data_IF_094934163768
#
_entry.id   IF_094934163768
#
_cell.length_a   1.000
_cell.length_b   1.000
_cell.length_c   1.000
_cell.angle_alpha   90.00
_cell.angle_beta   90.00
_cell.angle_gamma   90.00
#
_symmetry.space_group_name_H-M   'P 1'
#
loop_
_entity.id
_entity.type
_entity.pdbx_description
1 polymer ?
#
# COMPACT_ATOMS: atom_id res chain seq x y z
N UNK A 1 -50.59 -44.93 -11.89
CA UNK A 1 -51.91 -45.89 -10.75
C UNK A 1 -52.16 -45.30 -9.84
N UNK A 2 -53.64 -44.76 -9.44
CA UNK A 2 -54.31 -44.73 -8.55
C UNK A 2 -53.31 -43.38 -7.40
N UNK A 3 -54.57 -42.11 -6.94
CA UNK A 3 -55.54 -41.79 -6.36
C UNK A 3 -55.28 -41.14 -5.11
N UNK A 4 -55.63 -40.26 -4.52
CA UNK A 4 -56.82 -39.99 -4.03
C UNK A 4 -56.99 -38.06 -3.74
N UNK A 5 -58.05 -37.59 -3.73
CA UNK A 5 -58.87 -36.41 -3.81
C UNK A 5 -59.12 -36.49 -2.50
N UNK A 6 -59.45 -35.54 -1.81
CA UNK A 6 -60.57 -34.46 -1.01
C UNK A 6 -60.03 -34.12 0.17
N UNK A 7 -60.01 -32.79 0.18
CA UNK A 7 -61.59 -31.84 0.50
C UNK A 7 -61.53 -31.56 1.94
N UNK A 8 -61.85 -30.23 2.57
CA UNK A 8 -63.08 -29.88 3.18
C UNK A 8 -62.72 -28.32 3.90
N UNK A 9 -63.25 -27.30 3.13
CA UNK A 9 -63.69 -26.15 4.48
C UNK A 9 -64.73 -26.37 4.42
N UNK A 10 -65.93 -25.46 5.73
CA UNK A 10 -66.15 -24.02 5.27
C UNK A 10 -65.47 -23.22 6.42
N UNK A 11 -65.32 -21.48 6.35
CA UNK A 11 -66.92 -20.63 6.61
C UNK A 11 -66.83 -20.67 7.83
N UNK A 12 -67.09 -19.66 8.99
CA UNK A 12 -67.34 -18.23 8.52
C UNK A 12 -66.93 -17.37 9.87
N UNK A 13 -66.57 -16.28 9.41
CA UNK A 13 -67.24 -14.81 10.87
C UNK A 13 -66.16 -14.99 12.66
N UNK A 14 -65.84 -13.89 12.92
CA UNK A 14 -65.26 -13.43 13.98
C UNK A 14 -64.34 -12.16 13.89
N UNK A 15 -65.17 -11.09 14.30
CA UNK A 15 -64.44 -9.58 13.95
C UNK A 15 -63.57 -9.56 15.35
N UNK A 16 -62.57 -8.00 14.92
CA UNK A 16 -62.03 -7.51 15.61
C UNK A 16 -61.02 -7.97 16.94
N UNK A 17 -60.01 -6.88 16.53
CA UNK A 17 -59.06 -6.30 17.16
C UNK A 17 -58.35 -6.27 18.40
N UNK A 18 -56.65 -6.62 18.65
CA UNK A 18 -55.60 -5.74 19.14
C UNK A 18 -54.33 -5.74 18.83
N UNK A 19 -53.60 -4.04 18.70
CA UNK A 19 -52.52 -3.86 18.62
C UNK A 19 -51.89 -5.03 18.83
N UNK A 20 -50.69 -5.16 17.53
CA UNK A 20 -49.35 -5.75 18.29
C UNK A 20 -48.42 -4.52 17.54
N UNK A 21 -46.77 -4.27 17.87
CA UNK A 21 -46.40 -2.70 17.30
C UNK A 21 -45.32 -3.70 16.68
N UNK A 22 -44.55 -2.78 15.47
CA UNK A 22 -43.78 -2.83 14.62
C UNK A 22 -42.58 -4.11 15.03
N UNK A 23 -42.54 -4.47 13.44
CA UNK A 23 -41.18 -5.14 13.29
C UNK A 23 -40.29 -4.40 12.78
N UNK A 24 -39.59 -3.97 13.64
CA UNK A 24 -37.69 -3.43 13.36
C UNK A 24 -37.19 -3.95 13.33
N UNK A 25 -36.89 -4.23 11.62
CA UNK A 25 -36.11 -4.88 11.00
C UNK A 25 -34.58 -4.73 12.16
N UNK A 26 -34.20 -6.24 12.57
CA UNK A 26 -33.09 -6.53 12.42
C UNK A 26 -31.68 -6.20 11.78
N UNK A 27 -31.23 -4.70 11.84
CA UNK A 27 -30.02 -4.29 11.04
C UNK A 27 -29.05 -5.54 11.33
N UNK A 28 -28.27 -6.00 9.84
CA UNK A 28 -27.80 -7.16 9.65
C UNK A 28 -26.58 -5.87 10.47
N UNK A 29 -25.57 -6.62 11.45
CA UNK A 29 -24.58 -6.37 12.10
C UNK A 29 -23.96 -7.41 11.04
N UNK A 30 -23.18 -6.52 10.17
CA UNK A 30 -21.97 -7.07 9.24
C UNK A 30 -20.99 -7.34 10.48
N UNK A 31 -19.96 -8.36 10.85
CA UNK A 31 -19.15 -9.19 11.68
C UNK A 31 -17.94 -8.12 11.03
N UNK A 32 -17.32 -7.33 11.96
CA UNK A 32 -16.05 -6.65 11.86
C UNK A 32 -15.17 -7.65 11.47
N UNK A 33 -14.57 -7.25 10.16
CA UNK A 33 -12.95 -8.66 10.00
C UNK A 33 -11.93 -8.28 10.73
N UNK A 34 -11.08 -8.77 11.10
CA UNK A 34 -9.77 -8.39 12.01
C UNK A 34 -9.20 -7.80 11.42
N UNK A 35 -9.36 -7.67 10.41
CA UNK A 35 -8.35 -5.92 9.63
C UNK A 35 -9.01 -4.84 10.19
N UNK A 36 -10.46 -4.22 10.17
CA UNK A 36 -10.80 -3.39 10.74
C UNK A 36 -10.92 -3.09 11.91
N UNK A 37 -10.34 -4.30 13.02
CA UNK A 37 -9.94 -3.93 14.67
C UNK A 37 -8.56 -3.45 14.79
N UNK A 38 -7.59 -3.48 13.58
CA UNK A 38 -6.04 -3.11 13.56
C UNK A 38 -5.92 -1.68 12.97
N UNK A 39 -7.01 -1.52 12.62
CA UNK A 39 -7.08 0.03 11.68
C UNK A 39 -8.21 1.11 12.12
N UNK A 40 -8.95 1.07 13.52
CA UNK A 40 -9.90 2.29 13.81
C UNK A 40 -8.90 3.27 14.13
N UNK A 41 -9.33 4.45 13.80
CA UNK A 41 -8.61 5.50 13.64
C UNK A 41 -8.88 5.94 15.50
N UNK A 42 -7.37 6.50 16.18
CA UNK A 42 -7.42 6.37 18.14
C UNK A 42 -8.33 7.61 17.97
N UNK A 43 -9.22 7.60 19.70
CA UNK A 43 -10.00 8.16 20.40
C UNK A 43 -9.24 9.13 20.40
N UNK A 44 -9.60 10.61 19.94
CA UNK A 44 -9.26 11.87 20.02
C UNK A 44 -9.10 11.75 21.95
N UNK A 45 -7.46 11.67 22.40
CA UNK A 45 -7.04 12.24 23.53
C UNK A 45 -5.68 13.64 23.07
N UNK A 46 -6.00 14.43 23.43
CA UNK A 46 -5.72 15.73 23.30
C UNK A 46 -3.99 15.71 24.23
N UNK A 47 -3.08 14.45 23.43
CA UNK A 47 -1.86 14.34 23.06
C UNK A 47 -1.02 15.02 22.45
N UNK A 48 0.50 15.14 21.98
CA UNK A 48 1.22 15.90 20.94
C UNK A 48 0.99 14.38 20.20
N UNK A 49 0.46 14.67 18.43
CA UNK A 49 0.42 13.55 17.46
C UNK A 49 1.91 13.40 17.32
N UNK A 50 2.12 12.05 17.32
CA UNK A 50 3.42 11.70 16.67
C UNK A 50 3.31 10.63 16.00
N UNK A 51 4.44 11.37 14.87
CA UNK A 51 4.37 10.68 13.42
C UNK A 51 5.63 10.40 12.98
N UNK A 52 5.49 9.19 12.45
CA UNK A 52 7.06 8.63 12.09
C UNK A 52 6.82 8.71 10.19
N UNK A 53 7.78 9.16 9.69
CA UNK A 53 7.70 9.09 8.06
C UNK A 53 8.98 7.60 8.28
N UNK A 54 8.53 7.01 6.92
CA UNK A 54 9.52 6.00 6.34
C UNK A 54 10.08 5.63 5.60
N UNK A 55 9.05 6.36 4.45
CA UNK A 55 8.50 6.51 3.20
C UNK A 55 9.57 7.87 2.63
N UNK A 56 10.55 7.40 1.84
CA UNK A 56 11.57 9.15 0.77
C UNK A 56 12.45 8.84 2.20
N UNK A 57 12.43 8.19 3.78
CA UNK A 57 13.47 8.35 4.77
C UNK A 57 13.07 8.42 6.07
N UNK A 58 14.09 8.12 6.98
CA UNK A 58 13.26 7.99 8.69
C UNK A 58 12.98 9.60 9.20
N UNK A 59 11.80 9.74 9.33
CA UNK A 59 11.52 10.82 10.17
C UNK A 59 10.74 11.13 11.14
N UNK A 60 10.79 11.90 12.10
CA UNK A 60 10.01 11.47 13.25
C UNK A 60 9.34 13.30 13.75
N UNK A 61 8.17 13.57 13.69
CA UNK A 61 7.82 14.65 14.16
C UNK A 61 6.83 14.42 15.35
N UNK A 62 7.45 15.43 16.47
CA UNK A 62 5.90 15.07 18.03
C UNK A 62 5.16 16.61 17.81
N UNK A 63 3.84 16.65 17.42
CA UNK A 63 3.05 17.60 17.51
C UNK A 63 3.48 18.20 15.99
N UNK A 64 4.34 19.20 16.10
CA UNK A 64 4.76 20.10 14.98
C UNK A 64 6.05 20.20 14.89
N UNK A 65 6.80 19.38 15.74
CA UNK A 65 8.26 19.58 15.79
C UNK A 65 8.85 18.28 15.36
N UNK A 66 10.15 18.38 14.60
CA UNK A 66 11.02 17.60 14.34
C UNK A 66 12.27 17.06 15.41
N UNK A 67 11.67 15.89 15.57
CA UNK A 67 12.73 15.45 16.64
C UNK A 67 13.73 14.90 16.12
N UNK A 68 14.75 14.78 16.74
CA UNK A 68 16.37 14.36 16.57
C UNK A 68 16.32 13.44 17.26
N UNK A 69 16.79 11.90 16.65
CA UNK A 69 16.82 10.93 17.23
C UNK A 69 18.29 10.38 16.85
N UNK A 70 19.01 9.64 17.66
CA UNK A 70 20.51 9.04 17.70
C UNK A 70 20.17 7.94 16.77
N UNK A 71 21.44 7.42 15.73
CA UNK A 71 21.04 6.70 14.80
C UNK A 71 20.68 5.03 15.59
N UNK A 72 20.73 4.31 16.45
CA UNK A 72 20.85 3.19 17.22
C UNK A 72 19.12 3.20 17.63
N UNK A 73 18.79 4.93 17.80
CA UNK A 73 17.47 4.98 18.41
C UNK A 73 16.03 4.94 17.31
N UNK A 74 16.85 5.35 15.76
CA UNK A 74 16.49 6.03 14.89
C UNK A 74 15.71 4.42 14.36
N UNK A 75 17.37 3.26 14.41
CA UNK A 75 17.01 1.98 13.90
C UNK A 75 15.65 1.48 14.26
N UNK A 76 15.79 1.11 15.72
CA UNK A 76 14.70 0.73 17.11
C UNK A 76 13.49 1.48 16.56
N UNK A 77 12.70 2.70 16.33
CA UNK A 77 11.72 3.05 16.33
C UNK A 77 11.59 3.23 14.68
N UNK A 78 12.25 2.40 13.61
CA UNK A 78 11.82 2.31 12.64
C UNK A 78 11.30 0.33 12.25
N UNK A 79 12.27 -0.20 13.27
CA UNK A 79 11.86 -1.62 13.12
C UNK A 79 10.62 -1.64 13.70
N UNK A 80 10.51 -1.13 15.22
CA UNK A 80 9.32 -1.28 15.57
C UNK A 80 7.98 -1.14 14.87
N UNK A 81 8.25 0.00 14.54
CA UNK A 81 7.26 1.09 13.07
C UNK A 81 6.41 -0.31 12.14
N UNK A 82 7.71 -0.87 12.12
CA UNK A 82 7.08 -2.26 10.59
C UNK A 82 6.81 -3.37 11.54
N UNK A 83 6.38 -3.41 12.68
CA UNK A 83 5.98 -4.63 12.93
C UNK A 83 4.68 -4.45 13.29
N UNK A 84 4.05 -3.21 12.74
CA UNK A 84 2.21 -2.39 12.46
C UNK A 84 1.58 -2.80 13.75
N UNK A 85 2.39 -2.34 15.05
CA UNK A 85 1.97 -2.18 16.35
C UNK A 85 1.51 -3.71 17.19
N UNK A 86 2.13 -4.48 16.63
CA UNK A 86 2.46 -5.69 17.73
C UNK A 86 3.62 -5.68 18.42
N UNK A 87 3.28 -6.42 19.65
CA UNK A 87 4.16 -6.17 20.46
C UNK A 87 5.31 -7.34 20.42
N UNK A 88 6.75 -6.72 20.22
CA UNK A 88 7.75 -7.31 20.33
C UNK A 88 8.57 -7.73 21.25
N UNK A 89 9.05 -8.80 21.37
CA UNK A 89 10.00 -9.59 22.63
C UNK A 89 11.32 -8.51 22.34
N UNK A 90 11.93 -8.26 23.52
CA UNK A 90 13.14 -7.25 23.66
C UNK A 90 14.31 -7.75 23.01
N UNK A 91 14.35 -9.33 23.14
CA UNK A 91 15.10 -10.11 22.75
C UNK A 91 15.35 -10.05 21.39
N UNK A 92 14.26 -10.09 20.29
CA UNK A 92 14.01 -10.42 19.68
C UNK A 92 14.42 -8.84 18.76
N UNK A 93 14.25 -7.94 19.04
CA UNK A 93 14.50 -6.63 18.74
C UNK A 93 16.07 -6.53 18.48
N UNK A 94 16.74 -6.65 19.98
CA UNK A 94 18.15 -6.92 19.90
C UNK A 94 18.64 -7.62 19.38
N UNK A 95 18.30 -9.07 18.68
CA UNK A 95 18.82 -9.72 17.92
C UNK A 95 18.67 -8.96 16.44
N UNK A 96 17.66 -8.78 15.93
CA UNK A 96 17.33 -7.82 14.85
C UNK A 96 18.27 -6.70 14.54
N UNK A 97 18.08 -6.07 15.59
CA UNK A 97 19.20 -4.75 15.40
C UNK A 97 20.84 -4.78 15.79
N UNK A 98 21.16 -5.99 16.38
CA UNK A 98 22.76 -5.87 16.63
C UNK A 98 23.11 -7.73 16.68
N UNK A 99 22.96 -8.16 15.28
CA UNK A 99 23.31 -9.34 15.08
C UNK A 99 24.40 -10.05 15.41
N UNK A 100 25.73 -8.60 15.38
CA UNK A 100 26.86 -8.90 15.20
C UNK A 100 27.41 -8.93 16.64
N UNK A 101 26.11 -8.86 17.89
CA UNK A 101 26.60 -8.68 18.76
C UNK A 101 26.64 -9.95 19.89
N UNK A 102 27.23 -9.94 20.61
CA UNK A 102 26.09 -11.52 22.29
C UNK A 102 25.11 -10.75 22.31
N UNK A 103 24.42 -12.10 22.90
CA UNK A 103 23.21 -11.89 23.41
C UNK A 103 23.23 -10.81 24.22
N UNK A 104 24.19 -11.00 25.37
CA UNK A 104 24.45 -9.74 26.64
C UNK A 104 24.64 -8.31 25.84
N UNK A 105 25.20 -7.90 24.77
CA UNK A 105 25.73 -7.08 24.31
C UNK A 105 24.85 -6.26 23.25
N UNK A 106 23.81 -6.71 22.60
CA UNK A 106 22.36 -6.70 22.06
C UNK A 106 21.58 -6.08 23.21
N UNK A 107 21.58 -6.88 24.33
CA UNK A 107 20.34 -6.66 25.13
C UNK A 107 20.78 -5.29 25.99
N UNK A 108 22.51 -5.11 25.85
CA UNK A 108 22.86 -3.51 26.65
C UNK A 108 22.55 -2.16 25.45
N UNK A 109 22.59 -2.44 24.06
CA UNK A 109 22.43 -1.87 23.27
C UNK A 109 21.42 -1.51 22.99
N UNK A 110 20.40 -2.15 23.19
CA UNK A 110 18.84 -2.19 23.40
C UNK A 110 18.02 -1.00 24.44
N UNK A 111 18.97 -1.35 25.54
CA UNK A 111 18.83 -0.86 26.57
C UNK A 111 19.39 1.02 26.51
N UNK A 112 20.54 1.10 25.77
CA UNK A 112 20.72 2.21 25.46
C UNK A 112 20.05 3.11 24.75
N UNK A 113 19.77 2.11 23.43
CA UNK A 113 19.01 2.88 22.28
C UNK A 113 17.48 3.58 23.01
N UNK A 114 16.71 2.84 24.05
CA UNK A 114 15.99 2.54 24.40
C UNK A 114 15.53 4.11 25.48
N UNK A 115 17.18 4.28 25.90
CA UNK A 115 17.35 5.23 27.22
C UNK A 115 17.64 6.71 26.55
N UNK A 116 18.25 6.55 25.54
CA UNK A 116 18.28 7.46 24.22
C UNK A 116 17.53 8.16 23.76
N UNK A 117 16.05 7.72 23.77
CA UNK A 117 14.82 7.99 23.54
C UNK A 117 14.54 8.96 24.44
N UNK A 118 14.79 10.38 24.32
CA UNK A 118 14.32 11.37 25.03
C UNK A 118 12.55 12.08 25.18
N UNK A 119 12.30 12.28 25.95
CA UNK A 119 11.00 12.96 26.30
C UNK A 119 9.88 12.81 25.18
N UNK A 120 10.08 13.33 23.75
CA UNK A 120 9.33 13.55 22.63
C UNK A 120 9.47 11.56 21.74
N UNK A 121 10.64 11.29 21.71
CA UNK A 121 10.60 10.25 20.95
C UNK A 121 10.34 9.26 21.86
N UNK A 122 10.50 9.03 23.14
CA UNK A 122 9.60 7.90 23.95
C UNK A 122 8.08 8.09 23.90
N UNK A 123 7.54 8.71 23.56
CA UNK A 123 6.43 8.90 23.26
C UNK A 123 5.80 7.82 22.35
N UNK A 124 6.54 7.49 20.94
CA UNK A 124 6.41 6.91 20.15
C UNK A 124 6.05 5.39 20.51
N UNK A 125 6.72 4.89 21.73
CA UNK A 125 6.62 3.63 21.95
C UNK A 125 5.84 3.45 23.52
N UNK A 126 5.50 2.34 23.63
CA UNK A 126 4.72 1.25 24.77
C UNK A 126 5.84 0.65 24.97
N UNK A 127 6.83 0.33 26.02
CA UNK A 127 8.18 0.15 26.81
C UNK A 127 7.27 -0.81 28.08
N UNK A 128 7.41 -1.89 27.89
CA UNK A 128 7.05 -2.61 28.70
C UNK A 128 8.50 -3.99 28.81
N UNK A 129 8.55 -4.29 30.39
CA UNK A 129 9.97 -5.32 31.26
C UNK A 129 10.39 -6.20 30.19
N UNK A 130 9.25 -7.10 29.08
CA UNK A 130 9.63 -7.87 28.36
C UNK A 130 9.13 -7.72 27.03
N UNK A 131 8.94 -6.54 26.46
CA UNK A 131 8.25 -6.48 25.07
C UNK A 131 8.34 -4.84 24.72
N UNK A 132 8.15 -4.64 23.11
CA UNK A 132 7.96 -2.98 23.38
C UNK A 132 7.88 -3.13 21.82
N UNK A 133 6.17 -2.09 21.50
CA UNK A 133 5.68 -1.86 20.79
C UNK A 133 5.57 -0.18 20.37
N UNK A 134 4.24 -0.17 19.09
CA UNK A 134 4.66 1.34 18.76
C UNK A 134 3.42 2.15 19.61
N UNK A 135 3.43 3.12 20.16
CA UNK A 135 2.46 3.69 20.56
C UNK A 135 1.26 4.07 19.56
N UNK A 136 -0.29 3.74 20.02
CA UNK A 136 -1.38 3.13 19.30
C UNK A 136 -1.67 5.05 18.81
N UNK A 137 -1.30 5.89 19.34
CA UNK A 137 -1.51 7.86 18.93
C UNK A 137 -0.50 7.92 17.84
N UNK A 138 0.49 7.37 17.43
CA UNK A 138 1.57 7.14 16.43
C UNK A 138 0.99 6.95 14.80
N UNK A 139 1.24 7.90 14.18
CA UNK A 139 0.68 7.35 12.58
C UNK A 139 2.02 7.46 11.65
N UNK A 140 2.00 6.48 10.70
CA UNK A 140 3.27 6.37 9.94
C UNK A 140 2.64 6.30 8.87
N UNK A 141 3.37 7.05 7.93
CA UNK A 141 2.95 7.13 6.26
C UNK A 141 2.78 5.72 5.50
N UNK A 142 3.64 4.84 6.38
CA UNK A 142 4.09 3.81 5.27
C UNK A 142 2.30 2.70 5.31
N UNK A 143 1.98 2.55 6.95
CA UNK A 143 0.85 2.16 6.65
C UNK A 143 -0.88 2.82 6.01
N UNK A 144 -0.60 3.83 6.11
CA UNK A 144 -1.51 4.84 5.07
C UNK A 144 -0.89 5.01 3.73
N UNK A 145 0.49 4.57 3.15
CA UNK A 145 0.13 4.10 1.92
C UNK A 145 -0.05 2.86 1.54
N UNK A 146 0.24 1.46 2.50
CA UNK A 146 -0.32 0.29 2.06
C UNK A 146 -1.76 0.07 2.26
N UNK A 147 -2.28 0.58 3.26
CA UNK A 147 -3.77 0.79 2.91
C UNK A 147 -4.41 0.88 1.57
N UNK A 148 -4.16 2.16 1.26
CA UNK A 148 -4.22 3.13 -0.15
C UNK A 148 -3.62 1.78 -1.23
N UNK A 149 -2.66 1.49 -1.40
CA UNK A 149 -2.38 0.80 -2.21
C UNK A 149 -3.13 -1.24 -2.27
N UNK A 150 -3.71 -1.43 -1.62
CA UNK A 150 -4.92 -2.74 -1.00
C UNK A 150 -5.76 -2.03 -1.84
N UNK A 151 -6.70 -1.02 -1.05
CA UNK A 151 -8.03 -0.40 -1.62
C UNK A 151 -7.47 -0.50 -3.23
N UNK A 152 -6.56 0.44 -3.86
CA UNK A 152 -6.70 0.40 -5.38
C UNK A 152 -6.56 -1.27 -5.63
N UNK A 153 -6.14 -2.27 -5.20
CA UNK A 153 -6.16 -3.66 -5.59
C UNK A 153 -7.51 -4.31 -5.35
N UNK A 154 -8.03 -3.96 -4.23
CA UNK A 154 -8.87 -4.35 -4.22
C UNK A 154 -10.44 -4.69 -5.26
N UNK A 155 -11.17 -5.33 -6.14
CA UNK A 155 -11.84 -5.18 -7.25
C UNK A 155 -12.83 -5.10 -6.34
N UNK A 156 -13.70 -5.21 -5.19
CA UNK A 156 -14.68 -5.12 -4.76
C UNK A 156 -14.70 -3.73 -4.07
N UNK A 157 -13.83 -2.54 -4.82
CA UNK A 157 -13.61 -0.79 -4.25
C UNK A 157 -14.01 -0.32 -5.52
N UNK A 158 -15.17 0.34 -5.64
CA UNK A 158 -15.11 0.88 -6.69
C UNK A 158 -14.04 1.89 -7.10
N UNK A 159 -13.83 2.28 -8.00
CA UNK A 159 -13.12 3.44 -8.45
C UNK A 159 -13.15 4.69 -8.00
N UNK A 160 -14.79 5.04 -8.10
CA UNK A 160 -15.22 6.07 -7.57
C UNK A 160 -15.34 6.51 -6.17
N UNK A 161 -14.28 5.44 -5.40
CA UNK A 161 -14.37 5.57 -3.72
C UNK A 161 -13.20 5.57 -3.55
N UNK A 162 -11.94 5.12 -4.71
CA UNK A 162 -10.15 5.47 -4.75
C UNK A 162 -10.37 7.41 -5.08
N UNK A 163 -9.79 7.75 -3.95
CA UNK A 163 -9.42 9.31 -4.03
C UNK A 163 -8.29 9.20 -5.23
N UNK A 164 -8.11 8.21 -6.32
CA UNK A 164 -7.13 8.56 -7.00
C UNK A 164 -6.46 10.26 -7.73
N UNK A 165 -5.80 10.53 -7.10
CA UNK A 165 -5.14 11.82 -7.57
C UNK A 165 -3.62 11.77 -7.41
N UNK A 166 -3.00 13.37 -7.43
CA UNK A 166 -1.53 13.51 -7.70
C UNK A 166 -1.05 12.90 -5.80
N UNK A 167 -1.35 13.14 -5.18
CA UNK A 167 -1.10 12.63 -3.63
C UNK A 167 -1.19 11.54 -3.63
N UNK A 168 -1.81 10.43 -3.95
CA UNK A 168 -2.13 8.65 -4.06
C UNK A 168 -0.94 8.64 -4.76
N UNK A 169 -0.45 9.44 -5.88
CA UNK A 169 0.79 8.84 -6.77
C UNK A 169 1.60 9.28 -6.22
N UNK A 170 2.28 10.35 -5.12
CA UNK A 170 3.48 10.80 -4.65
C UNK A 170 3.58 9.70 -3.50
N UNK A 171 2.48 9.16 -2.49
CA UNK A 171 2.05 8.33 -1.57
C UNK A 171 3.15 6.59 -2.07
N UNK A 172 2.25 6.94 -3.32
CA UNK A 172 3.01 5.30 -3.76
C UNK A 172 4.04 5.15 -4.50
N UNK A 173 4.73 6.63 -4.34
CA UNK A 173 6.30 6.35 -5.10
C UNK A 173 7.49 6.47 -4.39
N UNK A 174 7.18 6.68 -2.99
CA UNK A 174 8.36 6.73 -2.32
C UNK A 174 8.77 5.40 -1.84
N UNK A 175 10.08 5.59 -2.09
CA UNK A 175 10.93 4.29 -1.35
C UNK A 175 10.85 3.60 0.02
N UNK A 176 11.07 2.66 1.01
CA UNK A 176 10.81 2.42 2.37
C UNK A 176 12.03 2.74 2.92
N UNK A 177 12.47 3.73 3.68
CA UNK A 177 14.00 3.89 4.23
C UNK A 177 15.14 3.85 3.09
N UNK A 178 14.87 4.38 2.08
CA UNK A 178 16.01 4.91 1.48
C UNK A 178 17.78 4.71 1.69
N UNK A 179 18.40 3.69 1.26
CA UNK A 179 19.96 3.72 2.08
C UNK A 179 20.46 3.01 3.15
N UNK A 180 19.22 2.47 3.91
CA UNK A 180 19.40 1.33 4.96
C UNK A 180 19.38 -0.44 4.19
N UNK A 181 20.52 -0.89 4.69
CA UNK A 181 20.31 -2.31 4.33
C UNK A 181 20.56 -3.43 5.06
N UNK A 182 20.16 -2.97 6.41
CA UNK A 182 19.85 -4.31 7.65
C UNK A 182 19.02 -5.04 6.76
N UNK A 183 19.68 -6.50 7.10
CA UNK A 183 18.80 -7.55 6.53
C UNK A 183 17.66 -7.55 7.24
N UNK A 184 17.11 -7.10 8.53
CA UNK A 184 15.17 -6.54 8.64
C UNK A 184 14.63 -5.64 7.73
N UNK A 185 15.49 -5.47 7.02
CA UNK A 185 14.76 -4.16 6.20
C UNK A 185 14.37 -4.57 4.84
N UNK A 186 15.14 -5.46 4.20
CA UNK A 186 15.09 -6.15 2.70
C UNK A 186 13.55 -6.77 2.71
N UNK A 187 13.35 -7.50 3.23
CA UNK A 187 12.14 -8.27 3.24
C UNK A 187 10.61 -7.09 3.16
N UNK A 188 10.87 -6.33 3.94
CA UNK A 188 9.93 -5.02 3.98
C UNK A 188 10.00 -4.31 2.68
N UNK A 189 11.18 -3.77 2.31
CA UNK A 189 10.76 -2.79 1.07
C UNK A 189 10.95 -3.76 0.04
N UNK A 190 11.06 -5.05 -0.19
CA UNK A 190 10.50 -5.72 -1.59
C UNK A 190 9.22 -5.88 -1.35
N UNK A 191 8.94 -6.47 -0.15
CA UNK A 191 7.41 -6.39 -0.07
C UNK A 191 6.79 -4.90 -0.27
N UNK A 192 6.67 -3.90 0.09
CA UNK A 192 6.59 -2.66 -0.08
C UNK A 192 6.37 -2.37 -1.53
N UNK A 193 7.69 -2.41 -1.91
CA UNK A 193 7.85 -2.10 -3.51
C UNK A 193 7.00 -3.33 -4.58
N UNK A 194 6.77 -4.52 -4.04
CA UNK A 194 5.94 -5.31 -4.73
C UNK A 194 4.51 -4.70 -4.75
N UNK A 195 3.74 -3.98 -3.51
CA UNK A 195 2.87 -3.91 -3.72
C UNK A 195 2.43 -2.50 -4.35
N UNK A 196 3.73 -1.80 -3.98
CA UNK A 196 3.48 -0.18 -5.19
C UNK A 196 3.23 -0.45 -6.16
N UNK A 197 3.77 -1.02 -6.88
CA UNK A 197 4.01 -1.81 -8.31
C UNK A 197 2.81 -2.15 -8.81
N UNK A 198 2.36 -2.64 -8.34
CA UNK A 198 0.60 -3.34 -8.67
C UNK A 198 0.12 -2.19 -8.24
N UNK A 199 -0.32 -1.34 -7.48
CA UNK A 199 -1.15 -0.25 -7.12
C UNK A 199 -0.68 0.53 -7.97
N UNK A 200 0.13 1.14 -8.16
CA UNK A 200 0.53 2.23 -9.72
C UNK A 200 0.30 2.16 -11.21
N UNK A 201 0.43 0.90 -11.82
CA UNK A 201 -0.53 -0.05 -12.41
C UNK A 201 -1.35 -0.19 -12.62
N UNK A 202 -2.15 -0.31 -11.80
CA UNK A 202 -3.81 0.19 -11.84
C UNK A 202 -4.10 1.20 -11.94
N UNK A 203 -3.49 2.31 -10.68
CA UNK A 203 -3.98 3.48 -11.22
C UNK A 203 -3.71 3.99 -12.54
N UNK A 204 -2.62 3.90 -13.47
CA UNK A 204 -2.31 4.14 -14.50
C UNK A 204 -3.08 4.07 -15.88
N UNK A 205 -4.28 2.58 -14.91
CA UNK A 205 -5.57 1.58 -16.15
C UNK A 205 -6.16 3.30 -15.54
N UNK A 206 -7.05 3.06 -14.43
CA UNK A 206 -7.94 4.21 -14.16
C UNK A 206 -7.56 5.09 -14.61
N UNK A 207 -6.97 6.02 -14.61
CA UNK A 207 -6.58 7.11 -15.17
C UNK A 207 -6.48 7.51 -17.13
N UNK A 208 -6.26 6.40 -17.08
CA UNK A 208 -6.19 6.03 -18.47
C UNK A 208 -7.73 6.38 -18.93
N UNK A 209 -9.08 5.32 -18.17
CA UNK A 209 -10.59 5.05 -18.87
C UNK A 209 -11.31 6.35 -18.02
N UNK A 210 -10.50 7.04 -17.40
CA UNK A 210 -11.14 8.20 -16.76
C UNK A 210 -10.71 10.07 -17.83
N UNK A 211 -9.74 9.36 -18.83
CA UNK A 211 -9.30 10.23 -20.03
C UNK A 211 -8.28 11.59 -19.21
N UNK A 212 -7.54 10.95 -18.05
CA UNK A 212 -6.54 11.63 -17.51
C UNK A 212 -5.29 11.21 -17.39
N UNK A 213 -5.01 10.99 -18.56
CA UNK A 213 -3.72 10.88 -19.49
C UNK A 213 -2.15 11.30 -18.93
N UNK A 214 -2.27 12.99 -18.10
CA UNK A 214 -1.64 13.05 -17.56
C UNK A 214 -0.97 12.63 -16.30
N UNK A 215 -2.24 12.26 -15.38
CA UNK A 215 -1.50 11.19 -14.19
C UNK A 215 -1.79 9.97 -14.47
N UNK A 216 -1.81 9.09 -15.73
CA UNK A 216 -1.64 7.70 -16.09
C UNK A 216 -0.10 7.81 -16.27
N UNK A 217 0.19 8.87 -16.67
CA UNK A 217 1.99 8.69 -17.37
C UNK A 217 2.60 9.02 -15.96
N UNK A 218 2.00 10.19 -14.89
CA UNK A 218 2.54 10.30 -13.57
C UNK A 218 3.01 9.04 -12.82
N UNK A 219 1.95 8.33 -12.57
CA UNK A 219 1.65 7.04 -11.98
C UNK A 219 2.79 5.69 -12.91
N UNK A 220 2.74 5.53 -14.08
CA UNK A 220 3.38 5.01 -14.58
C UNK A 220 4.79 5.35 -14.64
N UNK A 221 5.26 6.07 -14.66
CA UNK A 221 6.81 6.83 -14.54
C UNK A 221 6.88 6.37 -13.48
N UNK A 222 6.52 6.89 -12.05
CA UNK A 222 6.77 6.32 -10.49
C UNK A 222 6.67 4.75 -10.90
N UNK A 223 6.07 3.98 -11.25
CA UNK A 223 6.15 2.47 -11.24
C UNK A 223 7.09 1.73 -12.52
N UNK A 224 7.90 2.77 -13.33
CA UNK A 224 8.79 2.51 -13.88
C UNK A 224 10.48 2.89 -13.09
N UNK A 225 10.36 3.87 -12.78
CA UNK A 225 11.29 4.06 -11.27
C UNK A 225 11.60 3.15 -10.41
N UNK A 226 10.38 2.74 -9.37
CA UNK A 226 10.71 1.25 -8.55
C UNK A 226 11.21 0.15 -9.15
N UNK A 227 11.22 -0.14 -10.40
CA UNK A 227 11.32 -1.15 -11.16
C UNK A 227 12.00 -1.36 -12.40
N UNK A 228 13.13 -0.43 -13.24
CA UNK A 228 12.92 -0.33 -14.58
C UNK A 228 13.13 -1.41 -15.34
N UNK A 229 13.37 -2.48 -14.98
CA UNK A 229 13.28 -4.23 -15.50
C UNK A 229 12.21 -4.58 -15.60
N UNK A 230 10.96 -3.79 -14.84
CA UNK A 230 9.80 -4.87 -14.89
C UNK A 230 8.98 -4.62 -16.27
N UNK A 231 8.70 -5.44 -17.38
CA UNK A 231 8.09 -4.84 -18.43
C UNK A 231 6.48 -4.44 -18.04
N UNK A 232 5.83 -4.96 -16.94
CA UNK A 232 4.24 -4.62 -16.93
C UNK A 232 4.21 -3.08 -16.80
N UNK A 233 5.15 -2.73 -16.55
CA UNK A 233 5.25 -1.00 -15.68
C UNK A 233 6.02 -0.38 -16.81
N UNK A 234 6.67 -0.92 -17.83
CA UNK A 234 7.02 -0.45 -19.29
C UNK A 234 5.58 -0.26 -20.23
N UNK A 235 5.18 -1.65 -19.84
CA UNK A 235 3.78 -1.37 -20.71
C UNK A 235 2.86 -0.62 -20.33
N UNK A 236 2.67 -0.02 -19.02
CA UNK A 236 1.76 0.70 -18.54
C UNK A 236 1.90 2.40 -18.80
N UNK A 237 3.27 2.41 -18.38
CA UNK A 237 4.01 3.69 -19.63
C UNK A 237 3.43 4.02 -20.70
N UNK A 238 3.69 3.06 -21.67
CA UNK A 238 3.68 2.80 -23.03
C UNK A 238 1.81 3.12 -23.45
N UNK A 239 1.31 2.43 -22.57
CA UNK A 239 -0.21 2.65 -22.67
C UNK A 239 -0.58 3.88 -22.48
N UNK A 240 0.12 4.35 -21.33
CA UNK A 240 -0.53 5.72 -20.89
C UNK A 240 0.03 7.02 -21.96
N UNK A 241 1.54 6.74 -22.92
CA UNK A 241 1.82 7.63 -23.68
C UNK A 241 0.65 7.54 -24.89
N UNK A 242 0.19 6.03 -25.28
CA UNK A 242 -0.68 5.70 -26.70
C UNK A 242 -2.57 6.15 -25.95
N UNK A 243 -2.48 6.22 -25.21
CA UNK A 243 -4.37 6.70 -25.00
C UNK A 243 -3.99 8.69 -24.83
N UNK A 244 -2.97 9.51 -24.84
CA UNK A 244 -2.66 10.61 -24.91
C UNK A 244 -2.49 10.36 -26.11
N UNK A 245 -2.30 9.80 -27.01
CA UNK A 245 -2.22 9.86 -28.58
C UNK A 245 -0.14 10.37 -28.20
N UNK A 246 0.18 10.53 -27.48
CA UNK A 246 1.98 10.49 -27.85
C UNK A 246 2.61 9.76 -28.47
N UNK A 247 3.20 9.02 -29.63
CA UNK A 247 2.83 7.67 -30.16
C UNK A 247 4.78 7.93 -30.27
N UNK A 248 5.29 9.16 -30.06
CA UNK A 248 6.69 9.22 -30.60
C UNK A 248 6.80 8.65 -29.10
N UNK A 249 6.55 9.37 -27.94
CA UNK A 249 7.24 8.97 -26.65
C UNK A 249 6.90 7.54 -26.46
N UNK A 250 6.05 6.71 -26.74
CA UNK A 250 5.51 5.37 -26.44
C UNK A 250 6.93 4.46 -27.56
N UNK A 251 7.09 4.64 -28.84
CA UNK A 251 8.18 4.14 -29.05
C UNK A 251 9.67 4.38 -28.61
N UNK A 252 9.80 5.56 -28.15
CA UNK A 252 11.02 6.00 -27.46
C UNK A 252 11.49 4.86 -26.59
N UNK A 253 10.30 4.91 -25.25
CA UNK A 253 10.49 4.48 -24.29
C UNK A 253 10.41 2.79 -24.53
N UNK A 254 9.54 2.20 -25.82
CA UNK A 254 9.63 0.98 -26.20
C UNK A 254 11.58 0.70 -25.97
N UNK A 255 11.73 1.56 -27.18
CA UNK A 255 12.96 1.20 -27.54
C UNK A 255 14.36 1.37 -26.53
N UNK A 256 14.27 2.34 -25.71
CA UNK A 256 14.97 2.19 -24.41
C UNK A 256 14.86 1.06 -23.79
N UNK A 257 13.71 0.37 -23.57
CA UNK A 257 13.51 -0.71 -22.67
C UNK A 257 13.79 -1.76 -23.57
N UNK A 258 14.10 -1.78 -24.60
CA UNK A 258 14.66 -2.89 -25.49
C UNK A 258 15.87 -3.14 -24.69
N UNK A 259 16.61 -1.99 -24.99
CA UNK A 259 18.28 -1.83 -25.01
C UNK A 259 18.67 -2.17 -23.68
N UNK A 260 17.63 -1.53 -22.36
CA UNK A 260 18.45 -2.05 -21.17
C UNK A 260 17.89 -3.19 -20.90
N UNK A 261 17.03 -4.06 -20.94
CA UNK A 261 16.84 -5.08 -20.95
C UNK A 261 18.05 -6.55 -21.36
N UNK A 262 18.43 -5.62 -22.80
CA UNK A 262 19.32 -6.42 -23.82
C UNK A 262 20.56 -6.13 -22.70
N UNK A 263 21.05 -5.48 -22.28
CA UNK A 263 22.08 -4.98 -21.95
C UNK A 263 22.37 -5.42 -20.53
N UNK A 264 21.27 -5.28 -19.42
CA UNK A 264 21.31 -6.01 -17.97
C UNK A 264 21.01 -7.53 -18.25
N UNK A 265 20.17 -8.08 -18.89
CA UNK A 265 19.42 -9.58 -18.70
C UNK A 265 19.83 -10.26 -20.30
N UNK A 266 19.95 -9.32 -21.20
CA UNK A 266 20.77 -10.21 -22.40
C UNK A 266 19.51 -11.00 -23.13
N UNK A 267 18.03 -10.11 -22.87
CA UNK A 267 16.98 -10.62 -23.13
C UNK A 267 16.25 -10.04 -24.44
N UNK A 268 15.18 -10.30 -24.64
CA UNK A 268 13.78 -9.24 -25.44
C UNK A 268 12.95 -9.04 -24.94
N UNK A 269 12.39 -7.86 -25.45
CA UNK A 269 11.00 -7.74 -24.79
C UNK A 269 10.11 -8.86 -24.97
N UNK A 270 8.78 -8.86 -24.66
CA UNK A 270 8.00 -10.50 -24.63
C UNK A 270 7.10 -9.94 -25.69
N UNK A 271 6.63 -10.90 -26.59
CA UNK A 271 5.92 -11.00 -28.05
C UNK A 271 4.21 -10.05 -27.75
N UNK A 272 4.29 -9.84 -26.35
CA UNK A 272 3.23 -9.23 -25.54
C UNK A 272 3.58 -7.58 -25.71
N UNK A 273 4.47 -7.58 -25.36
CA UNK A 273 4.66 -6.12 -25.01
C UNK A 273 5.39 -5.10 -26.98
N UNK A 274 6.16 -6.32 -27.56
CA UNK A 274 6.09 -6.05 -29.17
C UNK A 274 4.78 -5.83 -30.04
N UNK A 275 3.83 -6.43 -29.52
CA UNK A 275 2.54 -6.11 -30.34
C UNK A 275 1.52 -4.70 -29.92
N UNK A 276 1.71 -4.11 -29.06
CA UNK A 276 1.40 -3.35 -28.08
C UNK A 276 1.93 -2.00 -29.31
N UNK A 277 3.37 -2.06 -29.70
CA UNK A 277 3.86 -0.77 -30.60
C UNK A 277 3.81 -1.41 -31.85
N UNK A 278 4.25 -2.38 -32.07
CA UNK A 278 3.77 -2.39 -33.75
C UNK A 278 2.43 -1.97 -34.39
N UNK A 279 1.00 -1.81 -33.73
CA UNK A 279 0.86 -1.44 -34.37
C UNK A 279 0.33 0.25 -34.80
N UNK A 280 1.41 1.26 -33.93
CA UNK A 280 2.19 2.50 -34.47
C UNK A 280 2.74 2.37 -35.51
N UNK A 281 3.56 1.23 -36.01
CA UNK A 281 4.40 1.22 -37.00
C UNK A 281 3.70 0.93 -38.56
N UNK A 282 2.92 0.29 -37.97
CA UNK A 282 1.45 0.07 -39.01
C UNK A 282 0.95 1.37 -39.95
N UNK A 283 0.90 1.91 -39.29
CA UNK A 283 0.53 3.44 -39.07
C UNK A 283 1.07 4.68 -39.71
N UNK A 284 2.13 4.18 -39.97
CA UNK A 284 2.96 5.13 -40.94
C UNK A 284 2.43 5.01 -42.13
N UNK A 285 1.95 5.75 -43.12
CA UNK A 285 1.44 6.15 -44.48
C UNK A 285 3.17 5.70 -45.32
N UNK A 286 3.21 4.73 -45.87
CA UNK A 286 4.46 4.19 -46.37
C UNK A 286 4.61 5.72 -47.24
N UNK A 287 5.94 6.02 -47.30
CA UNK A 287 6.94 7.60 -47.94
C UNK A 287 6.40 7.21 -49.06
N UNK A 288 5.64 7.12 -50.11
CA UNK A 288 4.67 7.39 -51.64
C UNK A 288 6.11 7.95 -52.13
N UNK A 289 6.87 7.83 -52.86
CA UNK A 289 7.44 8.93 -54.01
C UNK A 289 8.21 8.00 -54.79
N UNK A 290 8.48 7.78 -56.21
CA UNK A 290 7.64 7.77 -57.62
C UNK A 290 7.83 7.26 -58.12
#
# INVERSE_FOLDING_TARGET
>A
MREVYRSLAPSKDGAASRRAPGRRTLRDHKAMSAYDLAFSPPPTRSGPSVRISLLGGFDIVVGDEPVTVPVGSKRLLAFIALQYRAAVPRTLVAGSLWPEASEQGANTNLRSALSRLQSLGKQALNICPAEVRLAREVTVDLFRARSLAQRILDPHVPAEELDLNAAAVDQLSADLLPGWYDEWMLPEAEQWRQLRLHALEAMTGAFIDTKEFAWAVTAAHAAVQADPLRESSQASLIRAHLAEDNRSEALYDFERYEQHLRDELGLRPTPRLRRLVSELQQSRPGNGSP
#
